data_IF_385185806678
#
_entry.id   IF_385185806678
#
_cell.length_a   1.000
_cell.length_b   1.000
_cell.length_c   1.000
_cell.angle_alpha   90.00
_cell.angle_beta   90.00
_cell.angle_gamma   90.00
#
_symmetry.space_group_name_H-M   'P 1'
#
loop_
_entity.id
_entity.type
_entity.pdbx_description
1 polymer ?
#
# COMPACT_ATOMS: atom_id res chain seq x y z
N UNK A 1 -35.89 -0.56 13.65
CA UNK A 1 -34.44 -0.64 14.15
C UNK A 1 -33.85 0.13 12.56
N UNK A 2 -33.67 1.79 12.27
CA UNK A 2 -33.26 2.10 11.34
C UNK A 2 -32.01 2.01 11.42
N UNK A 3 -31.19 1.92 10.45
CA UNK A 3 -29.56 1.78 10.39
C UNK A 3 -29.20 3.20 10.26
N UNK A 4 -28.75 3.53 10.71
CA UNK A 4 -27.64 4.63 10.76
C UNK A 4 -26.67 4.47 9.99
N UNK A 5 -26.62 4.65 8.34
CA UNK A 5 -25.97 5.34 6.95
C UNK A 5 -24.55 6.07 8.28
N UNK A 6 -23.64 6.07 9.01
CA UNK A 6 -23.13 6.84 8.72
C UNK A 6 -22.23 7.35 7.65
N UNK A 7 -22.88 8.46 7.15
CA UNK A 7 -21.96 9.10 6.47
C UNK A 7 -20.66 9.35 6.51
N UNK A 8 -19.48 8.28 6.23
CA UNK A 8 -18.28 8.74 6.52
C UNK A 8 -17.88 10.10 5.89
N UNK A 9 -17.53 10.78 6.46
CA UNK A 9 -16.94 12.20 5.60
C UNK A 9 -15.58 12.10 5.06
N UNK A 10 -15.59 12.19 4.00
CA UNK A 10 -14.35 11.43 3.00
C UNK A 10 -13.80 12.71 3.00
N UNK A 11 -12.22 12.38 3.84
CA UNK A 11 -11.37 13.52 4.20
C UNK A 11 -10.47 14.23 2.81
N UNK A 12 -10.83 15.43 2.72
CA UNK A 12 -10.73 16.20 1.40
C UNK A 12 -9.58 16.51 2.00
N UNK A 13 -8.43 16.84 0.89
CA UNK A 13 -7.05 17.58 1.29
C UNK A 13 -6.85 17.87 0.04
N UNK A 14 -6.94 19.80 0.08
CA UNK A 14 -6.20 20.35 -0.95
C UNK A 14 -4.96 20.14 -0.99
N UNK A 15 -4.10 20.24 -2.39
CA UNK A 15 -2.75 19.71 -2.31
C UNK A 15 -2.21 19.53 -3.77
N UNK A 16 -1.14 19.96 -3.58
CA UNK A 16 -0.01 19.79 -5.36
C UNK A 16 -0.28 18.32 -5.35
N UNK A 17 -0.21 17.86 -6.49
CA UNK A 17 0.05 16.27 -6.45
C UNK A 17 1.64 16.32 -6.22
N UNK A 18 2.49 17.18 -5.98
CA UNK A 18 3.88 16.64 -5.56
C UNK A 18 4.52 16.68 -4.28
N UNK A 19 3.58 17.35 -3.58
CA UNK A 19 3.07 17.32 -2.22
C UNK A 19 2.53 16.00 -1.71
N UNK A 20 1.43 15.55 -2.17
CA UNK A 20 0.86 14.49 -2.08
C UNK A 20 1.37 13.57 -2.07
N UNK A 21 2.45 13.14 -3.01
CA UNK A 21 3.23 12.32 -3.64
C UNK A 21 4.49 12.11 -2.46
N UNK A 22 5.09 13.36 -1.68
CA UNK A 22 5.88 13.45 -1.19
C UNK A 22 5.05 12.82 0.32
N UNK A 23 4.06 13.19 0.51
CA UNK A 23 3.24 13.12 1.96
C UNK A 23 2.58 11.33 2.06
N UNK A 24 2.61 10.85 1.08
CA UNK A 24 2.19 9.83 1.00
C UNK A 24 3.45 8.63 1.07
N UNK A 25 4.41 9.05 0.18
CA UNK A 25 6.06 8.32 0.31
C UNK A 25 6.67 8.09 1.60
N UNK A 26 6.09 9.55 2.56
CA UNK A 26 6.72 9.51 4.12
C UNK A 26 5.59 8.95 5.07
N UNK A 27 4.69 8.97 4.98
CA UNK A 27 3.47 7.75 5.49
C UNK A 27 3.89 6.77 4.98
N UNK A 28 4.72 5.97 4.09
CA UNK A 28 4.19 4.67 3.44
C UNK A 28 2.75 4.32 3.18
N UNK A 29 2.19 5.07 2.79
CA UNK A 29 0.40 4.90 2.73
C UNK A 29 -0.17 4.03 1.72
N UNK A 30 -0.76 3.33 2.07
CA UNK A 30 -1.89 2.78 1.35
C UNK A 30 -2.99 3.26 1.32
N UNK A 31 -3.72 3.88 0.02
CA UNK A 31 -4.93 4.52 -0.25
C UNK A 31 -5.40 4.95 -1.33
N UNK A 32 -6.38 4.94 -1.67
CA UNK A 32 -6.61 5.64 -3.01
C UNK A 32 -7.37 6.79 -2.71
N UNK A 33 -7.37 7.82 -3.96
CA UNK A 33 -7.68 8.93 -3.71
C UNK A 33 -8.56 9.57 -4.82
N UNK A 34 -9.60 10.10 -5.14
CA UNK A 34 -9.94 11.13 -6.35
C UNK A 34 -9.81 12.23 -6.35
N UNK A 35 -9.91 13.61 -7.25
CA UNK A 35 -10.14 14.42 -7.47
C UNK A 35 -10.80 14.56 -8.63
N UNK A 36 -11.75 15.59 -8.76
CA UNK A 36 -12.57 16.20 -9.93
C UNK A 36 -11.62 17.58 -10.72
N UNK A 37 -10.87 17.31 -11.97
CA UNK A 37 -10.50 18.07 -12.48
C UNK A 37 -11.63 19.47 -12.92
N UNK A 38 -10.88 20.62 -12.59
CA UNK A 38 -11.62 21.91 -13.18
C UNK A 38 -11.48 21.95 -14.75
N UNK A 39 -12.69 22.38 -15.06
CA UNK A 39 -12.79 22.71 -16.86
C UNK A 39 -11.70 23.41 -17.35
N UNK A 40 -10.72 23.90 -16.63
CA UNK A 40 -9.66 24.54 -17.49
C UNK A 40 -8.24 23.39 -17.55
N UNK A 41 -8.40 22.39 -17.15
CA UNK A 41 -7.32 21.35 -17.13
C UNK A 41 -7.48 20.93 -18.39
N UNK A 42 -6.55 21.04 -19.97
CA UNK A 42 -6.48 20.40 -20.84
C UNK A 42 -6.07 18.78 -20.91
N UNK A 43 -7.77 18.49 -21.17
CA UNK A 43 -7.83 16.81 -21.16
C UNK A 43 -8.23 16.29 -22.78
N UNK A 44 -7.37 15.38 -23.37
CA UNK A 44 -7.90 14.72 -24.58
C UNK A 44 -9.07 14.12 -24.45
N UNK A 45 -10.00 14.24 -25.39
CA UNK A 45 -11.51 13.89 -25.33
C UNK A 45 -12.70 14.46 -24.40
N UNK A 46 -11.91 15.53 -23.82
CA UNK A 46 -13.17 15.80 -23.04
C UNK A 46 -14.16 16.57 -23.50
N UNK A 47 -15.17 16.05 -23.59
CA UNK A 47 -16.27 16.87 -24.06
C UNK A 47 -17.12 17.96 -22.89
N UNK A 48 -17.85 19.19 -23.62
CA UNK A 48 -18.30 20.04 -22.75
C UNK A 48 -19.41 19.49 -22.18
N UNK A 49 -19.16 20.06 -19.88
CA UNK A 49 -20.27 19.74 -19.83
C UNK A 49 -19.66 18.17 -18.75
N UNK A 50 -18.41 17.30 -19.40
CA UNK A 50 -17.85 16.69 -18.76
C UNK A 50 -16.86 16.71 -17.54
N UNK A 51 -17.77 15.84 -16.80
CA UNK A 51 -16.68 15.87 -15.13
C UNK A 51 -15.70 14.99 -15.23
N UNK A 52 -14.25 15.42 -15.38
CA UNK A 52 -12.97 14.41 -15.25
C UNK A 52 -12.47 14.21 -13.64
N UNK A 53 -12.27 12.98 -13.46
CA UNK A 53 -12.19 12.24 -12.16
C UNK A 53 -10.54 11.87 -12.53
N UNK A 54 -9.81 12.48 -11.63
CA UNK A 54 -8.57 12.15 -11.10
C UNK A 54 -8.23 10.74 -10.41
N UNK A 55 -7.94 9.86 -10.51
CA UNK A 55 -8.14 8.90 -9.33
C UNK A 55 -6.28 8.51 -9.50
N UNK A 56 -5.93 8.45 -8.36
CA UNK A 56 -4.31 7.67 -7.92
C UNK A 56 -4.56 6.91 -6.66
N UNK A 57 -4.01 5.73 -6.49
CA UNK A 57 -4.07 4.91 -5.74
C UNK A 57 -2.47 4.30 -5.61
N UNK A 58 -2.22 4.67 -4.04
CA UNK A 58 -0.67 4.32 -3.57
C UNK A 58 -0.67 2.98 -2.65
N UNK A 59 0.45 2.42 -3.12
CA UNK A 59 0.82 0.97 -2.09
C UNK A 59 2.32 1.43 -1.36
N UNK A 60 2.50 1.27 -0.25
CA UNK A 60 3.35 1.66 0.61
C UNK A 60 4.14 3.05 0.47
N UNK A 61 3.41 3.71 0.12
CA UNK A 61 3.83 5.32 -0.66
C UNK A 61 4.04 5.42 -2.23
N UNK A 62 3.78 4.42 -2.91
CA UNK A 62 4.53 4.26 -4.32
C UNK A 62 2.62 4.57 -4.84
N UNK A 63 3.07 5.30 -6.40
CA UNK A 63 1.59 4.96 -7.23
C UNK A 63 1.63 3.68 -7.98
N UNK A 64 0.59 3.14 -7.70
CA UNK A 64 0.06 1.65 -8.14
C UNK A 64 -0.87 1.99 -9.92
N UNK A 65 -1.15 3.13 -9.41
CA UNK A 65 -2.21 3.79 -10.48
C UNK A 65 -2.49 4.80 -10.41
N UNK A 66 -2.20 5.86 -11.63
CA UNK A 66 -2.83 7.07 -12.07
C UNK A 66 -3.58 6.84 -13.41
N UNK A 67 -5.17 7.36 -13.45
CA UNK A 67 -5.78 7.54 -14.24
C UNK A 67 -6.52 8.81 -14.66
N UNK A 68 -7.13 9.15 -15.12
CA UNK A 68 -8.33 10.16 -15.56
C UNK A 68 -9.36 9.19 -16.35
N UNK A 69 -10.46 9.55 -15.35
CA UNK A 69 -11.37 9.00 -16.52
C UNK A 69 -13.14 9.54 -16.12
N UNK A 70 -13.84 9.93 -17.35
CA UNK A 70 -15.04 10.25 -17.10
C UNK A 70 -15.86 9.78 -15.71
N UNK A 71 -16.61 10.95 -15.20
CA UNK A 71 -17.58 10.70 -14.22
C UNK A 71 -18.69 10.08 -14.29
N UNK A 72 -19.65 10.39 -15.64
CA UNK A 72 -20.67 9.42 -15.79
C UNK A 72 -20.35 8.14 -16.84
N UNK A 73 -18.92 7.75 -17.43
CA UNK A 73 -19.03 6.23 -18.07
C UNK A 73 -18.18 5.55 -17.12
N UNK A 74 -17.60 6.39 -16.74
CA UNK A 74 -15.82 5.29 -15.69
C UNK A 74 -14.91 5.07 -17.02
N UNK A 75 -15.19 5.75 -18.26
CA UNK A 75 -14.11 5.63 -19.16
C UNK A 75 -12.92 6.02 -19.01
N UNK A 76 -12.10 5.51 -18.83
CA UNK A 76 -10.89 6.16 -18.69
C UNK A 76 -10.11 6.74 -19.96
N UNK A 77 -9.81 7.85 -20.29
CA UNK A 77 -9.51 9.02 -20.91
C UNK A 77 -7.71 8.55 -20.84
N UNK A 78 -7.07 8.41 -19.89
CA UNK A 78 -5.45 8.39 -19.61
C UNK A 78 -5.10 7.73 -18.57
N UNK A 79 -4.06 7.29 -18.99
CA UNK A 79 -3.84 6.32 -17.68
C UNK A 79 -1.97 6.66 -17.14
N UNK A 80 -1.58 6.40 -15.92
CA UNK A 80 -0.33 6.29 -15.45
C UNK A 80 0.61 7.55 -15.80
N UNK A 81 1.83 8.06 -16.66
CA UNK A 81 2.73 8.72 -17.17
C UNK A 81 1.83 10.08 -17.96
N UNK A 82 0.90 9.34 -18.71
CA UNK A 82 0.12 10.49 -19.27
C UNK A 82 -0.58 11.32 -18.19
N UNK A 83 -1.54 10.35 -17.48
CA UNK A 83 -2.18 11.78 -16.65
C UNK A 83 -1.39 12.24 -15.29
N UNK A 84 -0.21 11.34 -15.12
CA UNK A 84 0.45 12.42 -13.97
C UNK A 84 1.24 13.57 -14.76
N UNK A 85 1.44 13.71 -16.19
CA UNK A 85 2.14 14.87 -16.33
C UNK A 85 1.11 15.83 -16.38
N UNK A 86 -0.24 15.45 -16.76
CA UNK A 86 -1.57 16.68 -16.69
C UNK A 86 -2.17 17.26 -15.28
N UNK A 87 -1.57 16.11 -14.61
CA UNK A 87 -1.88 16.32 -13.13
C UNK A 87 -1.12 17.59 -12.10
N UNK A 88 0.49 17.04 -12.52
CA UNK A 88 1.62 17.44 -12.43
C UNK A 88 1.54 19.26 -12.65
N UNK A 89 0.72 19.58 -13.78
CA UNK A 89 0.61 20.79 -14.64
C UNK A 89 -0.39 21.85 -13.69
N UNK A 90 -1.18 20.66 -12.80
CA UNK A 90 -2.07 21.32 -12.14
C UNK A 90 -1.79 21.82 -10.62
N UNK A 91 -2.01 22.88 -10.29
CA UNK A 91 -1.29 23.53 -8.96
C UNK A 91 -1.82 22.83 -7.27
N UNK A 92 -3.57 22.62 -7.66
CA UNK A 92 -3.41 22.12 -6.51
C UNK A 92 -5.39 21.18 -6.64
N UNK A 93 -5.64 19.79 -5.99
CA UNK A 93 -7.08 19.63 -6.45
C UNK A 93 -6.97 19.53 -4.64
N UNK A 94 -8.72 19.40 -4.78
CA UNK A 94 -8.99 18.56 -3.58
C UNK A 94 -9.28 17.09 -3.78
N UNK A 95 -8.47 16.57 -2.93
CA UNK A 95 -8.26 15.02 -2.72
C UNK A 95 -9.11 14.48 -2.16
N UNK A 96 -10.23 13.54 -2.90
CA UNK A 96 -10.80 12.73 -1.58
C UNK A 96 -10.20 11.42 -1.30
N UNK A 97 -10.00 11.31 0.14
CA UNK A 97 -9.71 10.02 0.20
C UNK A 97 -10.93 8.94 0.57
N UNK A 98 -10.11 7.81 0.03
CA UNK A 98 -11.40 6.37 -0.56
C UNK A 98 -10.48 5.44 0.26
N UNK A 99 -10.80 5.27 1.57
CA UNK A 99 -10.53 3.76 2.42
C UNK A 99 -10.35 2.84 1.41
N UNK A 100 -9.62 2.38 1.18
CA UNK A 100 -9.33 0.45 0.79
C UNK A 100 -10.33 -0.16 0.89
N UNK A 101 -11.72 0.03 0.30
CA UNK A 101 -12.31 -1.38 0.30
C UNK A 101 -12.27 -2.25 -0.36
N UNK A 102 -11.19 -3.39 0.01
CA UNK A 102 -10.88 -4.68 -0.62
C UNK A 102 -12.52 -5.00 -1.18
N UNK A 103 -12.44 -4.71 -2.08
CA UNK A 103 -13.43 -5.22 -3.26
C UNK A 103 -12.67 -6.70 -3.34
N UNK A 104 -12.31 -7.64 -2.25
CA UNK A 104 -12.65 -9.17 -2.32
C UNK A 104 -13.42 -9.41 -2.73
N UNK A 105 -13.50 -9.62 -4.43
CA UNK A 105 -14.27 -9.69 -5.66
C UNK A 105 -13.17 -11.07 -6.01
N UNK A 106 -13.46 -11.89 -4.94
CA UNK A 106 -12.83 -13.78 -5.20
C UNK A 106 -14.29 -14.56 -4.97
N UNK A 107 -14.71 -14.33 -5.93
CA UNK A 107 -15.53 -15.69 -6.49
C UNK A 107 -15.93 -16.78 -5.42
N UNK A 108 -17.00 -16.51 -4.84
CA UNK A 108 -18.42 -17.39 -3.75
C UNK A 108 -18.86 -18.51 -4.99
N UNK A 109 -17.21 -19.28 -4.77
CA UNK A 109 -17.84 -21.00 -4.60
C UNK A 109 -18.70 -21.06 -3.18
N UNK A 110 -19.64 -21.95 -3.33
CA UNK A 110 -20.33 -22.25 -2.06
C UNK A 110 -19.58 -23.71 -1.83
N UNK A 111 -18.93 -23.79 -1.13
CA UNK A 111 -18.74 -24.93 -0.98
C UNK A 111 -18.60 -25.42 1.03
N UNK A 112 -19.93 -26.18 1.51
CA UNK A 112 -20.62 -26.35 2.44
C UNK A 112 -19.43 -26.85 3.92
N UNK A 113 -19.86 -26.41 4.97
CA UNK A 113 -19.49 -27.15 6.40
C UNK A 113 -17.86 -26.82 6.67
N UNK A 114 -17.27 -26.89 8.35
CA UNK A 114 -17.92 -27.28 9.03
C UNK A 114 -18.01 -26.77 10.40
N UNK A 115 -18.98 -26.50 11.44
CA UNK A 115 -18.38 -26.84 12.66
C UNK A 115 -17.20 -26.37 13.65
N UNK A 116 -16.68 -25.50 14.51
CA UNK A 116 -16.05 -25.37 15.52
C UNK A 116 -14.99 -26.15 15.54
N UNK A 117 -13.53 -26.28 15.97
CA UNK A 117 -12.69 -26.55 17.11
C UNK A 117 -11.57 -26.07 17.06
N UNK A 118 -11.44 -25.27 18.71
CA UNK A 118 -10.09 -24.75 19.30
C UNK A 118 -9.33 -26.09 19.43
N UNK A 119 -7.95 -25.79 18.49
CA UNK A 119 -7.36 -26.52 18.20
C UNK A 119 -5.90 -25.41 18.42
N UNK A 120 -5.76 -25.68 20.35
CA UNK A 120 -3.87 -24.76 20.14
C UNK A 120 -3.40 -25.90 19.66
N UNK A 121 -2.46 -25.38 18.58
CA UNK A 121 -1.46 -25.85 18.00
C UNK A 121 -0.51 -25.13 18.29
N UNK A 122 0.71 -24.72 18.99
CA UNK A 122 1.65 -24.71 19.36
C UNK A 122 2.30 -24.24 18.15
N UNK A 123 2.37 -23.32 16.98
CA UNK A 123 3.24 -22.95 16.28
C UNK A 123 4.59 -22.53 16.83
N UNK A 124 5.20 -23.35 16.23
CA UNK A 124 6.76 -23.27 16.49
C UNK A 124 7.02 -22.12 15.67
N UNK A 125 7.72 -21.03 16.72
CA UNK A 125 7.58 -19.73 16.32
C UNK A 125 8.91 -19.63 15.50
N UNK A 126 8.47 -19.56 14.22
CA UNK A 126 9.89 -18.98 13.07
C UNK A 126 10.61 -17.85 13.27
N UNK A 127 11.85 -17.83 13.42
CA UNK A 127 12.19 -16.34 13.54
C UNK A 127 13.38 -16.54 12.81
N UNK A 128 13.47 -15.13 11.73
CA UNK A 128 14.44 -14.71 11.04
C UNK A 128 15.89 -14.42 11.56
N UNK A 129 16.77 -15.40 10.91
CA UNK A 129 18.25 -15.41 11.17
C UNK A 129 19.15 -14.97 9.38
N UNK A 130 19.70 -14.18 10.10
CA UNK A 130 20.75 -13.74 9.07
C UNK A 130 21.56 -14.64 8.51
N UNK A 131 21.53 -14.86 7.54
CA UNK A 131 22.04 -16.16 6.81
C UNK A 131 23.98 -15.69 6.44
N UNK A 132 24.28 -14.51 6.32
CA UNK A 132 25.46 -13.72 6.29
C UNK A 132 25.64 -12.79 7.51
N UNK A 133 26.74 -12.85 8.02
CA UNK A 133 27.39 -12.06 8.78
C UNK A 133 27.60 -10.41 7.94
N UNK A 134 26.62 -9.72 9.29
CA UNK A 134 26.52 -8.16 8.77
C UNK A 134 27.76 -7.40 8.22
N UNK A 135 29.00 -7.81 8.22
CA UNK A 135 29.91 -7.26 7.64
C UNK A 135 30.36 -7.16 6.48
N UNK A 136 29.77 -9.21 5.63
CA UNK A 136 29.33 -9.34 4.48
C UNK A 136 28.25 -9.63 3.40
N UNK A 137 27.67 -8.10 4.27
CA UNK A 137 26.27 -8.32 3.31
C UNK A 137 26.13 -7.15 2.99
N UNK A 138 25.68 -6.88 1.85
CA UNK A 138 26.01 -5.72 0.63
C UNK A 138 25.16 -3.97 1.44
N UNK A 139 25.45 -4.08 2.56
CA UNK A 139 24.24 -3.05 3.24
C UNK A 139 24.42 -1.57 2.52
N UNK A 140 25.40 -1.15 1.78
CA UNK A 140 25.14 0.10 1.27
C UNK A 140 23.79 -0.63 0.16
N UNK A 141 23.91 -1.58 -0.49
CA UNK A 141 22.58 -1.69 -1.66
C UNK A 141 21.19 -1.85 -1.25
N UNK A 142 21.00 -2.12 0.18
CA UNK A 142 19.56 -1.75 1.02
C UNK A 142 19.28 -0.98 0.90
N UNK A 143 18.08 -1.12 0.42
CA UNK A 143 17.12 0.16 1.46
C UNK A 143 17.42 0.72 2.82
N UNK A 144 17.06 1.46 3.35
CA UNK A 144 17.60 1.92 4.79
C UNK A 144 16.62 0.83 5.31
N UNK A 145 14.72 0.86 5.40
CA UNK A 145 14.33 0.13 6.19
C UNK A 145 14.46 -1.53 6.12
N UNK A 146 14.76 -1.86 5.04
CA UNK A 146 15.43 -3.69 4.64
C UNK A 146 16.50 -4.02 5.90
N UNK A 147 17.39 -2.79 5.44
CA UNK A 147 18.66 -2.84 6.35
C UNK A 147 18.48 -2.81 7.87
N UNK A 148 17.39 -1.91 8.26
CA UNK A 148 16.94 -2.14 9.51
C UNK A 148 16.05 -3.69 9.75
N UNK A 149 15.84 -4.08 9.03
CA UNK A 149 15.03 -5.53 9.35
C UNK A 149 16.27 -6.77 9.41
N UNK A 150 16.90 -6.82 8.56
CA UNK A 150 18.04 -7.10 8.27
C UNK A 150 18.87 -7.49 9.94
N UNK A 151 19.12 -6.17 10.51
CA UNK A 151 20.14 -6.11 11.44
C UNK A 151 19.44 -6.04 13.05
N UNK A 152 17.92 -6.52 12.87
CA UNK A 152 17.09 -6.52 14.02
C UNK A 152 16.84 -8.18 13.90
N UNK A 153 17.11 -8.74 12.78
CA UNK A 153 16.98 -10.46 12.42
C UNK A 153 17.75 -11.00 12.84
N UNK A 154 17.90 -10.91 14.07
CA UNK A 154 19.52 -11.79 15.37
C UNK A 154 18.84 -13.48 15.23
N UNK A 155 17.29 -14.01 14.35
CA UNK A 155 17.19 -15.57 15.27
C UNK A 155 16.08 -15.56 16.75
N UNK A 156 16.33 -14.03 17.89
CA UNK A 156 15.59 -13.94 19.05
C UNK A 156 14.63 -13.17 18.55
N UNK A 157 14.09 -12.62 17.43
CA UNK A 157 12.91 -11.83 17.61
C UNK A 157 12.21 -12.29 16.40
N UNK A 158 10.67 -12.17 16.96
CA UNK A 158 9.69 -12.56 15.90
C UNK A 158 9.44 -11.51 14.55
N UNK A 159 8.95 -11.58 13.46
CA UNK A 159 8.25 -10.29 12.39
C UNK A 159 7.75 -9.73 13.50
N UNK A 160 6.87 -10.39 14.28
CA UNK A 160 5.98 -9.05 15.01
C UNK A 160 6.76 -8.52 15.75
N UNK A 161 8.07 -8.93 16.72
CA UNK A 161 8.73 -7.96 17.30
C UNK A 161 9.82 -6.99 16.85
N UNK A 162 9.99 -7.32 15.20
CA UNK A 162 10.61 -5.97 14.82
C UNK A 162 9.82 -5.25 13.95
N UNK A 163 8.47 -5.83 13.64
CA UNK A 163 7.55 -4.58 13.10
C UNK A 163 7.28 -3.79 14.80
N UNK A 164 7.25 -4.46 15.64
CA UNK A 164 6.96 -3.63 16.98
C UNK A 164 8.19 -2.86 17.23
N UNK A 165 9.05 -3.06 17.06
CA UNK A 165 10.32 -2.33 17.12
C UNK A 165 11.10 -0.92 16.34
N UNK A 166 10.46 -1.59 14.66
CA UNK A 166 10.42 -0.36 13.88
C UNK A 166 9.15 0.54 13.53
N UNK A 167 8.27 0.21 14.36
CA UNK A 167 6.61 0.66 13.95
C UNK A 167 6.50 0.50 12.59
N UNK A 168 6.47 -0.46 12.08
CA UNK A 168 6.05 -1.23 10.82
C UNK A 168 4.97 -1.98 10.59
N UNK A 169 4.34 -1.92 10.03
CA UNK A 169 2.99 -2.85 9.66
C UNK A 169 4.01 -4.25 9.83
N UNK A 170 3.14 -5.48 10.07
CA UNK A 170 4.01 -7.23 10.06
C UNK A 170 3.85 -6.98 8.22
N UNK A 171 3.11 -6.98 7.98
CA UNK A 171 3.22 -7.68 6.30
C UNK A 171 4.32 -6.58 5.31
N UNK A 172 4.80 -5.55 5.83
CA UNK A 172 5.58 -5.10 5.37
C UNK A 172 7.25 -5.98 5.64
N UNK A 173 6.85 -6.05 7.23
CA UNK A 173 8.46 -6.53 7.40
C UNK A 173 7.99 -7.90 7.34
N UNK A 174 7.42 -8.86 6.93
CA UNK A 174 7.36 -10.17 6.48
C UNK A 174 8.11 -10.33 4.96
N UNK A 175 7.46 -8.79 3.84
CA UNK A 175 7.70 -8.44 2.34
C UNK A 175 9.43 -8.20 3.26
N UNK A 176 9.67 -7.81 3.47
CA UNK A 176 11.26 -7.11 3.90
C UNK A 176 12.40 -8.70 4.33
N UNK A 177 11.91 -9.29 4.99
CA UNK A 177 11.73 -10.70 5.08
C UNK A 177 12.32 -11.90 4.19
N UNK A 178 11.03 -11.60 3.31
CA UNK A 178 11.21 -12.19 2.13
C UNK A 178 11.99 -11.55 0.96
N UNK A 179 12.10 -10.60 0.79
CA UNK A 179 13.34 -9.87 0.10
C UNK A 179 14.53 -10.54 0.32
N UNK A 180 14.91 -10.48 1.84
CA UNK A 180 16.20 -10.70 2.12
C UNK A 180 16.60 -12.08 1.81
N UNK A 181 15.42 -12.92 2.02
CA UNK A 181 15.88 -14.51 1.70
C UNK A 181 16.17 -14.58 0.59
N UNK A 182 15.07 -13.82 -0.67
CA UNK A 182 15.42 -14.04 -2.15
C UNK A 182 16.90 -13.52 -2.55
N UNK A 183 17.25 -12.91 -1.75
CA UNK A 183 18.74 -12.10 -1.57
C UNK A 183 19.83 -13.19 -0.93
N UNK A 184 19.63 -14.46 -0.52
CA UNK A 184 20.23 -15.51 0.99
C UNK A 184 20.96 -14.69 1.27
N UNK A 185 20.26 -13.67 2.09
CA UNK A 185 20.96 -12.67 3.34
C UNK A 185 20.30 -13.41 4.29
N UNK A 186 19.26 -13.59 4.35
CA UNK A 186 18.07 -14.53 5.53
C UNK A 186 17.82 -15.82 5.18
N UNK A 187 17.85 -15.91 6.59
CA UNK A 187 17.33 -17.73 6.55
C UNK A 187 15.97 -17.99 7.76
N UNK A 188 14.69 -18.64 7.38
CA UNK A 188 14.07 -19.07 8.62
C UNK A 188 14.74 -19.72 9.29
N UNK A 189 14.66 -20.04 10.70
CA UNK A 189 15.05 -20.72 11.81
C UNK A 189 13.85 -20.93 12.77
N UNK A 190 13.57 -22.40 13.21
CA UNK A 190 13.12 -22.68 14.20
C UNK A 190 13.66 -22.33 15.27
N UNK A 191 12.97 -21.80 16.51
CA UNK A 191 12.72 -21.49 17.45
C UNK A 191 12.96 -22.33 18.62
N UNK A 192 14.71 -23.02 18.77
CA UNK A 192 14.29 -24.04 19.98
C UNK A 192 14.29 -23.42 21.20
N UNK A 193 13.59 -24.06 21.58
CA UNK A 193 13.31 -24.02 22.90
C UNK A 193 14.34 -24.01 24.76
#
# INVERSE_FOLDING_TARGET
MQHRHTTQTAQVYHMPLAALIEQMRTAQATLSLSAILPPSVPVAERSEGQEVIAELSFEQGRITRCQLCLRTSRRVLMQQGEALQVLNGVSALPWQVHAHQHDHEAETAPVSAITATSSTTEASVHVPLQAVPVEQAPLAALPVRVRHVFLLSNGQRTPQDIANVLRLPLGEVERFIQILQKRNLMTWQLRAS
#
